data_IF_679048110748
#
_entry.id   IF_679048110748
#
_cell.length_a   1.000
_cell.length_b   1.000
_cell.length_c   1.000
_cell.angle_alpha   90.00
_cell.angle_beta   90.00
_cell.angle_gamma   90.00
#
_symmetry.space_group_name_H-M   'P 1'
#
loop_
_entity.id
_entity.type
_entity.pdbx_description
1 polymer ?
#
# COMPACT_ATOMS: atom_id res chain seq x y z
N UNK A 1 8.73 -19.01 -13.80
CA UNK A 1 7.25 -19.29 -13.45
C UNK A 1 7.05 -18.03 -12.70
N UNK A 2 6.11 -17.69 -13.12
CA UNK A 2 5.01 -16.23 -12.50
C UNK A 2 4.97 -16.54 -11.01
N UNK A 3 5.22 -16.37 -9.74
CA UNK A 3 5.27 -16.31 -8.77
C UNK A 3 3.56 -15.81 -8.34
N UNK A 4 2.97 -17.01 -8.03
CA UNK A 4 1.35 -16.79 -7.82
C UNK A 4 1.28 -15.47 -7.02
N UNK A 5 -0.06 -14.46 -7.67
CA UNK A 5 -0.48 -13.22 -6.68
C UNK A 5 -0.59 -13.86 -5.09
N UNK A 6 -0.25 -13.52 -4.24
CA UNK A 6 -0.37 -13.69 -2.48
C UNK A 6 -1.73 -13.48 -2.48
N UNK A 7 -2.64 -14.49 -1.69
CA UNK A 7 -4.07 -14.48 -1.68
C UNK A 7 -4.65 -13.18 -1.08
N UNK A 8 -6.00 -12.68 -1.58
CA UNK A 8 -6.11 -11.80 -0.53
C UNK A 8 -6.22 -11.84 0.85
N UNK A 9 -6.09 -11.20 1.78
CA UNK A 9 -6.51 -11.50 3.15
C UNK A 9 -8.07 -10.77 3.22
N UNK A 10 -8.31 -9.49 2.82
CA UNK A 10 -9.78 -8.89 2.42
C UNK A 10 -10.34 -9.21 1.28
N UNK A 11 -11.44 -9.74 1.17
CA UNK A 11 -12.19 -9.53 -0.40
C UNK A 11 -12.24 -7.86 -0.55
N UNK A 12 -12.53 -7.32 -1.75
CA UNK A 12 -12.69 -6.15 -1.98
C UNK A 12 -13.71 -5.19 -1.55
N UNK A 13 -15.31 -6.21 -1.64
CA UNK A 13 -16.28 -5.69 -1.06
C UNK A 13 -15.85 -5.16 0.44
N UNK A 14 -15.51 -6.03 1.33
CA UNK A 14 -15.14 -6.07 2.89
C UNK A 14 -13.81 -4.61 2.87
N UNK A 15 -12.73 -4.95 2.18
CA UNK A 15 -11.87 -3.69 2.22
C UNK A 15 -12.57 -2.30 1.77
N UNK A 16 -13.20 -2.53 0.73
CA UNK A 16 -13.91 -0.97 0.68
C UNK A 16 -14.81 -0.32 1.79
N UNK A 17 -15.77 -1.27 2.24
CA UNK A 17 -16.65 -0.96 3.47
C UNK A 17 -15.87 -0.63 4.48
N UNK A 18 -14.55 -1.29 5.00
CA UNK A 18 -13.44 -1.20 5.60
C UNK A 18 -12.70 0.52 5.55
N UNK A 19 -12.59 0.60 4.27
CA UNK A 19 -12.13 2.06 4.29
C UNK A 19 -12.98 2.95 4.55
N UNK A 20 -14.29 3.07 4.10
CA UNK A 20 -15.13 3.90 4.42
C UNK A 20 -15.60 4.33 6.10
N UNK A 21 -15.34 3.26 6.44
CA UNK A 21 -15.64 2.85 7.75
C UNK A 21 -14.48 4.00 8.60
N UNK A 22 -13.52 4.22 8.03
CA UNK A 22 -12.43 4.98 8.72
C UNK A 22 -12.32 6.11 8.14
N UNK A 23 -13.58 6.94 7.38
CA UNK A 23 -13.29 8.07 6.71
C UNK A 23 -12.84 8.36 5.59
N UNK A 24 -12.54 7.23 4.62
CA UNK A 24 -11.85 7.70 2.79
C UNK A 24 -13.23 7.87 2.43
N UNK A 25 -12.90 9.20 1.55
CA UNK A 25 -13.89 9.83 0.76
C UNK A 25 -14.21 8.74 -0.50
N UNK A 26 -12.65 9.12 -1.21
CA UNK A 26 -12.74 8.16 -2.20
C UNK A 26 -11.89 7.08 -2.69
N UNK A 27 -11.79 5.95 -3.18
CA UNK A 27 -11.08 5.00 -3.34
C UNK A 27 -11.10 5.03 -4.97
N UNK A 28 -9.20 5.27 -5.47
CA UNK A 28 -9.23 5.00 -7.16
C UNK A 28 -8.47 3.64 -7.21
N UNK A 29 -9.03 3.11 -7.83
CA UNK A 29 -8.73 1.22 -7.91
C UNK A 29 -7.83 1.61 -9.50
N UNK A 30 -6.56 1.41 -9.72
CA UNK A 30 -5.85 1.90 -11.15
C UNK A 30 -5.42 -0.04 -11.41
N UNK A 31 -5.75 0.09 -12.32
CA UNK A 31 -5.16 -1.39 -13.29
C UNK A 31 -3.96 -1.74 -13.22
N UNK A 32 -3.71 -2.82 -12.96
CA UNK A 32 -1.78 -2.83 -12.69
C UNK A 32 -1.51 -3.31 -14.01
N UNK A 33 -1.71 -2.98 -14.93
CA UNK A 33 -1.32 -3.44 -16.43
C UNK A 33 0.10 -3.33 -17.02
N UNK A 34 0.36 -3.70 -18.24
CA UNK A 34 2.05 -3.57 -18.73
C UNK A 34 2.28 -2.25 -18.67
N UNK A 35 1.66 -1.10 -19.26
CA UNK A 35 1.96 -0.25 -19.57
C UNK A 35 2.49 0.78 -17.93
N UNK A 36 1.88 0.56 -17.08
CA UNK A 36 2.02 1.08 -15.22
C UNK A 36 3.05 0.36 -14.61
N UNK A 37 3.23 -0.69 -14.78
CA UNK A 37 4.52 -1.72 -13.81
C UNK A 37 5.43 -1.62 -15.33
N UNK A 38 5.81 -0.80 -16.27
CA UNK A 38 6.81 -0.19 -17.10
C UNK A 38 7.28 1.27 -16.54
N UNK A 39 6.59 1.61 -15.56
CA UNK A 39 6.67 3.28 -15.99
C UNK A 39 7.64 3.21 -14.60
N UNK A 40 8.62 4.41 -15.34
CA UNK A 40 9.72 4.89 -14.10
C UNK A 40 8.98 5.52 -13.41
N UNK A 41 9.76 6.08 -12.07
CA UNK A 41 9.05 6.18 -10.89
C UNK A 41 8.79 7.71 -11.10
N UNK A 42 10.17 8.34 -11.84
CA UNK A 42 9.47 9.89 -12.12
C UNK A 42 7.89 9.76 -13.19
N UNK A 43 7.73 9.45 -13.73
CA UNK A 43 6.85 8.84 -15.09
C UNK A 43 4.99 8.64 -14.17
N UNK A 44 5.70 7.89 -12.80
CA UNK A 44 4.64 7.69 -12.23
C UNK A 44 3.95 9.08 -11.31
N UNK A 45 4.94 9.33 -10.93
CA UNK A 45 4.46 10.93 -9.98
C UNK A 45 3.73 11.52 -11.27
N UNK A 46 4.52 11.60 -11.84
CA UNK A 46 4.26 13.15 -13.29
C UNK A 46 2.67 12.90 -13.50
N UNK A 47 2.25 11.38 -14.13
CA UNK A 47 1.69 10.88 -15.16
C UNK A 47 0.23 10.64 -14.19
N UNK A 48 0.60 10.21 -13.23
CA UNK A 48 -0.28 9.36 -12.16
C UNK A 48 -1.10 10.43 -11.68
N UNK A 49 0.35 10.88 -10.41
CA UNK A 49 -0.06 11.49 -8.93
C UNK A 49 -0.25 13.07 -9.40
N UNK A 50 0.51 13.45 -9.86
CA UNK A 50 0.29 14.54 -10.10
C UNK A 50 -0.72 15.56 -11.19
N UNK A 51 -0.71 14.17 -12.43
CA UNK A 51 -1.51 14.81 -13.78
C UNK A 51 -3.43 14.51 -13.25
N UNK A 52 -3.35 13.44 -12.59
CA UNK A 52 -4.78 12.67 -12.47
C UNK A 52 -5.02 12.95 -11.29
N UNK A 53 -4.40 13.01 -9.82
CA UNK A 53 -5.10 13.20 -9.26
C UNK A 53 -4.77 14.43 -8.07
N UNK A 54 -3.49 14.93 -8.58
CA UNK A 54 -3.29 16.14 -7.53
C UNK A 54 -3.54 16.26 -6.39
N UNK A 55 -2.51 15.29 -5.26
CA UNK A 55 -2.51 15.50 -4.35
C UNK A 55 -1.99 16.44 -3.23
N UNK A 56 -2.37 16.95 -2.58
CA UNK A 56 -1.33 18.35 -1.51
C UNK A 56 -0.75 17.16 -0.43
N UNK A 57 -0.72 16.19 -0.31
CA UNK A 57 -0.47 15.11 0.88
C UNK A 57 -0.23 13.88 0.65
N UNK A 58 0.80 13.28 1.07
CA UNK A 58 0.58 11.81 0.62
C UNK A 58 0.79 11.11 1.76
N UNK A 59 0.21 9.84 2.05
CA UNK A 59 0.75 8.78 3.17
C UNK A 59 1.33 7.89 2.41
N UNK A 60 2.57 7.09 2.86
CA UNK A 60 2.84 5.67 2.56
C UNK A 60 3.28 5.07 3.83
N UNK A 61 3.69 3.71 3.81
CA UNK A 61 3.99 2.87 4.07
C UNK A 61 5.63 3.33 4.19
N UNK A 62 6.72 2.64 5.49
CA UNK A 62 8.22 2.73 5.03
C UNK A 62 8.34 2.01 3.82
N UNK A 63 8.10 0.83 4.00
CA UNK A 63 8.38 -0.14 2.61
C UNK A 63 7.92 0.07 1.52
N UNK A 64 6.82 0.94 1.02
CA UNK A 64 6.52 1.20 -0.19
C UNK A 64 7.30 2.05 -0.82
N UNK A 65 6.87 0.72 -2.14
CA UNK A 65 7.92 0.42 -3.33
C UNK A 65 6.71 0.98 -4.80
N UNK A 66 7.33 1.81 -5.52
CA UNK A 66 6.66 2.04 -7.16
C UNK A 66 7.40 2.00 -8.07
N UNK A 67 7.01 2.34 -9.58
CA UNK A 67 7.68 2.44 -10.33
C UNK A 67 8.31 0.89 -11.06
N UNK A 68 9.09 1.32 -12.33
CA UNK A 68 9.32 -0.59 -12.88
C UNK A 68 10.13 -0.97 -11.92
N UNK A 69 10.19 -2.66 -11.82
CA UNK A 69 10.60 -3.15 -11.17
C UNK A 69 10.70 -2.46 -9.62
N UNK A 70 9.74 -1.97 -8.94
CA UNK A 70 9.91 -1.81 -7.63
C UNK A 70 11.10 -0.77 -7.56
N UNK A 71 11.86 -0.11 -8.45
CA UNK A 71 12.78 0.55 -8.69
C UNK A 71 12.67 2.18 -7.69
N UNK A 72 11.37 3.01 -7.22
CA UNK A 72 11.09 4.36 -6.69
C UNK A 72 11.09 3.11 -5.06
N UNK A 73 11.42 4.06 -4.32
CA UNK A 73 10.93 4.06 -2.24
C UNK A 73 10.27 5.28 -2.02
N UNK A 74 10.27 5.18 -0.82
CA UNK A 74 9.48 6.23 -0.22
C UNK A 74 10.62 7.36 -0.15
N UNK A 75 12.05 7.41 -0.01
CA UNK A 75 12.89 8.10 0.07
C UNK A 75 12.83 8.94 -1.59
N UNK A 76 12.21 8.02 -2.64
CA UNK A 76 12.20 8.24 -3.88
C UNK A 76 10.80 9.02 -4.08
N UNK A 77 9.87 8.65 -3.51
CA UNK A 77 8.63 9.18 -3.48
C UNK A 77 8.52 11.08 -3.21
N UNK A 78 9.55 10.98 -1.92
CA UNK A 78 9.30 12.49 -1.39
C UNK A 78 10.17 13.47 -1.95
N UNK A 79 11.30 12.99 -2.89
CA UNK A 79 12.17 13.87 -3.48
C UNK A 79 11.46 14.00 -4.98
N UNK A 80 10.97 13.02 -5.12
CA UNK A 80 10.02 13.89 -6.89
C UNK A 80 8.98 14.20 -6.48
N UNK A 81 7.78 14.30 -5.65
CA UNK A 81 6.81 15.04 -4.54
C UNK A 81 7.44 16.42 -4.22
N UNK A 82 8.40 16.94 -3.92
CA UNK A 82 8.90 17.68 -3.38
C UNK A 82 8.98 18.77 -4.32
N UNK A 83 9.54 18.82 -5.64
CA UNK A 83 9.37 19.11 -7.21
C UNK A 83 7.94 19.74 -7.48
N UNK A 84 6.70 19.51 -6.81
CA UNK A 84 5.99 19.29 -6.88
C UNK A 84 4.74 20.16 -6.05
N UNK A 85 5.47 20.61 -4.65
CA UNK A 85 4.53 21.52 -4.12
C UNK A 85 3.86 20.13 -2.85
N UNK A 86 4.10 18.94 -3.20
CA UNK A 86 3.68 17.64 -2.10
C UNK A 86 4.19 17.11 -1.04
N UNK A 87 3.67 17.36 -0.02
CA UNK A 87 4.36 16.89 1.43
C UNK A 87 3.87 15.03 1.36
N UNK A 88 4.50 14.22 1.56
CA UNK A 88 4.67 13.13 1.56
C UNK A 88 5.42 12.82 2.85
N UNK A 89 4.40 12.21 3.78
CA UNK A 89 4.56 11.09 4.83
C UNK A 89 5.08 9.69 5.05
N UNK A 90 5.71 9.31 5.56
CA UNK A 90 6.34 7.81 5.59
C UNK A 90 6.06 7.46 6.87
N UNK A 91 4.57 6.50 7.27
CA UNK A 91 4.56 5.81 8.43
C UNK A 91 5.38 5.07 8.17
N UNK A 92 6.51 4.56 9.70
CA UNK A 92 7.15 3.86 10.15
C UNK A 92 6.89 2.11 10.60
N UNK A 93 7.48 1.70 10.78
CA UNK A 93 6.94 0.37 11.15
C UNK A 93 6.04 0.15 12.51
N UNK A 94 5.05 -0.48 12.02
CA UNK A 94 4.47 -0.97 13.12
C UNK A 94 4.33 -2.19 13.87
N UNK A 95 4.76 -2.60 15.22
CA UNK A 95 4.81 -3.62 15.81
C UNK A 95 3.84 -4.32 16.57
N UNK A 96 3.45 -5.64 17.49
CA UNK A 96 2.60 -5.60 18.03
C UNK A 96 2.81 -6.73 18.82
N UNK A 97 3.02 -6.64 20.38
CA UNK A 97 4.39 -7.82 20.95
C UNK A 97 5.15 -8.75 20.49
N UNK A 98 6.20 -7.74 19.83
CA UNK A 98 7.00 -8.40 19.64
C UNK A 98 7.65 -8.75 17.65
N UNK A 99 5.81 -8.61 16.74
CA UNK A 99 5.97 -9.11 15.99
C UNK A 99 5.50 -7.86 15.13
N UNK A 100 6.15 -7.81 13.82
CA UNK A 100 6.02 -6.57 13.18
C UNK A 100 4.41 -6.92 12.38
N UNK A 101 3.87 -5.57 12.12
CA UNK A 101 2.07 -5.74 11.74
C UNK A 101 2.41 -5.65 9.58
N UNK A 102 2.31 -7.24 9.53
CA UNK A 102 2.41 -7.10 7.66
C UNK A 102 1.75 -8.32 7.52
N UNK A 103 1.24 -7.89 6.15
CA UNK A 103 0.02 -9.06 5.06
C UNK A 103 0.83 -10.29 5.31
N UNK A 104 2.24 -10.19 5.06
CA UNK A 104 2.86 -11.62 5.15
C UNK A 104 2.58 -12.13 6.38
N UNK A 105 2.64 -11.78 7.68
CA UNK A 105 2.66 -12.39 9.32
C UNK A 105 1.47 -12.55 9.09
N UNK A 106 0.20 -11.75 8.40
CA UNK A 106 -1.62 -12.17 9.15
C UNK A 106 -1.47 -13.02 8.05
N UNK A 107 -0.81 -13.46 7.02
CA UNK A 107 -1.37 -14.66 6.31
C UNK A 107 -0.79 -16.26 6.62
N UNK A 108 0.48 -15.83 7.19
CA UNK A 108 0.75 -16.80 7.84
C UNK A 108 -0.02 -17.13 9.13
N UNK A 109 -0.50 -16.27 9.79
CA UNK A 109 -0.97 -16.83 10.87
C UNK A 109 -2.42 -16.95 10.64
N UNK A 110 -2.98 -16.76 9.49
CA UNK A 110 -4.33 -17.44 8.96
C UNK A 110 -4.35 -18.88 8.49
N UNK A 111 -3.03 -18.98 7.41
CA UNK A 111 -2.92 -20.36 7.39
C UNK A 111 -2.38 -21.37 8.27
N UNK A 112 -1.84 -21.28 9.30
CA UNK A 112 -1.73 -22.09 10.56
C UNK A 112 -2.98 -22.12 11.43
N UNK A 113 -3.72 -21.56 11.28
CA UNK A 113 -4.99 -21.29 11.79
C UNK A 113 -5.19 -20.45 13.32
N UNK A 114 -4.11 -19.96 13.55
CA UNK A 114 -4.17 -18.41 14.62
C UNK A 114 -4.78 -17.36 14.01
N UNK A 115 -6.24 -18.02 14.58
CA UNK A 115 -6.94 -16.63 14.20
C UNK A 115 -6.87 -15.42 15.09
N UNK A 116 -6.38 -15.86 16.60
CA UNK A 116 -6.12 -14.85 17.53
C UNK A 116 -4.92 -13.91 17.12
N UNK A 117 -4.09 -14.45 16.48
CA UNK A 117 -2.55 -13.67 16.11
C UNK A 117 -2.93 -12.97 14.97
N UNK A 118 -3.99 -13.21 14.08
CA UNK A 118 -4.58 -12.67 12.79
C UNK A 118 -5.23 -11.07 13.33
N UNK A 119 -6.15 -11.84 14.17
CA UNK A 119 -6.86 -10.95 14.87
C UNK A 119 -6.28 -9.55 15.32
N UNK A 120 -5.09 -9.95 16.43
CA UNK A 120 -4.22 -8.98 17.05
C UNK A 120 -3.52 -8.30 15.97
N UNK A 121 -2.70 -9.05 14.48
CA UNK A 121 -2.06 -8.13 13.69
C UNK A 121 -3.16 -7.24 12.85
N UNK A 122 -4.25 -7.55 12.66
CA UNK A 122 -5.21 -6.39 12.12
C UNK A 122 -5.68 -5.43 12.56
N UNK A 123 -5.45 -5.74 14.30
CA UNK A 123 -6.66 -4.85 15.06
C UNK A 123 -7.96 -4.80 15.00
N UNK A 124 -8.69 -5.80 14.12
CA UNK A 124 -10.03 -6.40 13.82
C UNK A 124 -10.07 -7.99 14.01
N UNK A 125 -11.66 -8.22 14.33
CA UNK A 125 -12.08 -9.71 13.57
C UNK A 125 -11.58 -10.29 11.68
N UNK A 126 -10.70 -11.01 11.78
CA UNK A 126 -10.40 -11.85 10.42
C UNK A 126 -12.14 -12.17 10.04
#
# INVERSE_FOLDING_TARGET
MPEASPKFITMHDRKFSLLEERGVDFVFVQEFNVGVAAMEPDRFVKDILVDKINPKYIVVGYNYTFGRNGSGDANTLSELCRGYGIAVEVIPQVSVNGLVVSSTNVREAIVSGDVQMANMLLGRNY
#
